data_IF_282832146797
#
_entry.id   IF_282832146797
#
_cell.length_a   1.000
_cell.length_b   1.000
_cell.length_c   1.000
_cell.angle_alpha   90.00
_cell.angle_beta   90.00
_cell.angle_gamma   90.00
#
_symmetry.space_group_name_H-M   'P 1'
#
loop_
_entity.id
_entity.type
_entity.pdbx_description
1 polymer ?
#
# COMPACT_ATOMS: atom_id res chain seq x y z
N UNK A 1 11.15 -9.28 6.49
CA UNK A 1 10.25 -8.14 5.61
C UNK A 1 9.27 -7.99 6.74
N UNK A 2 9.34 -6.78 7.23
CA UNK A 2 7.46 -6.60 7.78
C UNK A 2 6.33 -6.14 6.74
N UNK A 3 5.68 -7.03 7.53
CA UNK A 3 4.06 -6.82 6.81
C UNK A 3 2.90 -6.73 7.58
N UNK A 4 2.19 -5.23 7.20
CA UNK A 4 1.18 -4.85 8.07
C UNK A 4 0.15 -4.32 6.89
N UNK A 5 -1.49 -4.58 7.66
CA UNK A 5 -2.07 -4.07 6.41
C UNK A 5 -3.56 -3.63 7.64
N UNK A 6 -3.99 -2.61 7.49
CA UNK A 6 -5.47 -2.37 8.36
C UNK A 6 -6.59 -1.21 7.26
N UNK A 7 -7.22 -0.77 8.16
CA UNK A 7 -8.19 0.04 7.07
C UNK A 7 -8.38 1.49 7.79
N UNK A 8 -7.92 2.36 6.79
CA UNK A 8 -8.63 3.56 7.18
C UNK A 8 -9.55 4.10 7.05
N UNK A 9 -10.51 5.09 8.23
CA UNK A 9 -11.64 6.09 7.78
C UNK A 9 -11.44 6.63 7.00
N UNK A 10 -12.45 6.70 6.01
CA UNK A 10 -12.54 8.21 5.06
C UNK A 10 -14.01 8.18 4.83
N UNK A 11 -14.59 9.56 5.20
CA UNK A 11 -15.47 9.68 5.95
C UNK A 11 -16.79 8.76 5.93
N UNK A 12 -17.91 8.13 5.47
CA UNK A 12 -18.65 6.85 5.55
C UNK A 12 -18.52 5.68 4.89
N UNK A 13 -16.83 5.57 4.37
CA UNK A 13 -16.11 4.75 3.63
C UNK A 13 -14.65 4.04 4.61
N UNK A 14 -14.54 2.82 4.31
CA UNK A 14 -13.06 2.67 4.49
C UNK A 14 -12.00 1.92 3.59
N UNK A 15 -11.19 2.72 3.43
CA UNK A 15 -9.72 1.87 2.51
C UNK A 15 -8.81 1.48 2.89
N UNK A 16 -8.77 0.36 2.93
CA UNK A 16 -8.09 -0.98 3.06
C UNK A 16 -6.25 -0.41 2.48
N UNK A 17 -5.78 -0.75 3.39
CA UNK A 17 -3.94 -1.01 3.17
C UNK A 17 -3.53 -2.08 3.53
N UNK A 18 -2.22 -1.71 2.82
CA UNK A 18 -0.94 -2.89 3.24
C UNK A 18 0.83 -1.98 3.05
N UNK A 19 1.15 -2.16 4.50
CA UNK A 19 2.72 -1.55 3.99
C UNK A 19 3.66 -3.01 3.53
N UNK A 20 4.62 -2.52 2.96
CA UNK A 20 5.59 -3.75 3.30
C UNK A 20 6.92 -2.98 3.25
N UNK A 21 7.78 -3.41 4.69
CA UNK A 21 8.79 -2.65 5.04
C UNK A 21 8.58 -2.12 6.10
N UNK A 22 9.47 -1.10 6.72
CA UNK A 22 9.45 -0.49 7.91
C UNK A 22 9.53 1.19 7.54
N UNK A 23 8.11 1.76 7.62
CA UNK A 23 8.00 3.30 7.55
C UNK A 23 8.67 4.11 8.24
N UNK A 24 9.83 3.36 10.14
CA UNK A 24 10.30 4.20 10.65
C UNK A 24 11.79 4.09 10.47
N UNK A 25 12.11 3.30 8.83
CA UNK A 25 13.36 3.40 8.38
C UNK A 25 14.21 4.64 8.01
N UNK A 26 13.73 5.43 7.96
CA UNK A 26 13.91 7.04 7.43
C UNK A 26 13.60 6.53 5.67
N UNK A 27 13.81 6.07 5.21
CA UNK A 27 13.69 5.89 3.61
C UNK A 27 12.26 6.27 3.07
N UNK A 28 12.37 7.46 2.13
CA UNK A 28 10.85 7.60 1.46
C UNK A 28 9.95 6.63 0.97
N UNK A 29 8.68 6.52 1.37
CA UNK A 29 7.76 5.33 0.94
C UNK A 29 7.53 5.76 -0.23
N UNK A 30 7.10 4.54 -1.04
CA UNK A 30 6.33 4.08 -2.16
C UNK A 30 4.95 4.20 -2.05
N UNK A 31 4.09 4.71 -2.39
CA UNK A 31 2.92 5.09 -2.58
C UNK A 31 2.54 3.92 -3.97
N UNK A 32 1.39 2.74 -3.81
CA UNK A 32 1.23 2.64 -5.43
C UNK A 32 -0.53 2.92 -5.54
N UNK A 33 -0.49 3.44 -6.33
CA UNK A 33 -2.17 4.52 -6.58
C UNK A 33 -2.30 2.72 -7.92
N UNK A 34 -3.77 2.25 -7.83
CA UNK A 34 -3.95 1.47 -8.86
C UNK A 34 -5.12 1.93 -10.15
N UNK A 35 -4.97 1.55 -11.24
CA UNK A 35 -5.66 1.80 -12.22
C UNK A 35 -7.17 1.16 -12.14
N UNK A 36 -7.73 0.99 -13.60
CA UNK A 36 -9.11 0.76 -13.76
C UNK A 36 -9.94 2.03 -14.50
N UNK A 37 -10.60 2.64 -13.85
CA UNK A 37 -10.82 2.29 -12.23
C UNK A 37 -11.88 0.94 -11.77
N UNK A 38 -11.78 0.79 -10.87
CA UNK A 38 -12.70 -0.27 -9.32
C UNK A 38 -11.88 -1.66 -10.00
N UNK A 39 -10.30 -1.25 -10.22
CA UNK A 39 -9.37 -2.75 -10.06
C UNK A 39 -8.79 -2.64 -8.45
N UNK A 40 -7.74 -3.75 -7.81
CA UNK A 40 -7.29 -3.72 -6.90
C UNK A 40 -5.71 -3.23 -6.96
N UNK A 41 -4.99 -3.11 -5.65
CA UNK A 41 -3.82 -3.68 -5.61
C UNK A 41 -3.17 -4.35 -6.10
N UNK A 42 -3.79 -5.74 -6.57
CA UNK A 42 -3.01 -7.19 -6.62
C UNK A 42 -2.20 -7.28 -7.60
N UNK A 43 -2.03 -6.13 -8.70
CA UNK A 43 -1.24 -6.26 -9.99
C UNK A 43 0.50 -5.35 -9.28
N UNK A 44 0.33 -4.92 -7.93
CA UNK A 44 1.07 -4.60 -7.79
C UNK A 44 2.50 -5.39 -7.00
N UNK A 45 1.69 -6.51 -6.82
CA UNK A 45 2.69 -8.09 -6.11
C UNK A 45 4.45 -7.79 -6.47
N UNK A 46 4.52 -7.37 -7.80
CA UNK A 46 5.97 -7.21 -8.25
C UNK A 46 6.87 -6.01 -7.57
N UNK A 47 5.85 -4.92 -6.84
CA UNK A 47 6.42 -4.17 -6.27
C UNK A 47 6.78 -4.24 -4.63
N UNK A 48 6.52 -5.67 -4.44
CA UNK A 48 6.90 -5.68 -3.00
C UNK A 48 8.85 -5.92 -2.77
N UNK A 49 9.00 -6.28 -4.07
CA UNK A 49 10.79 -6.35 -3.81
C UNK A 49 11.96 -4.96 -3.35
N UNK A 50 11.17 -3.90 -3.90
CA UNK A 50 11.06 -2.80 -3.20
C UNK A 50 11.19 -2.26 -2.08
N UNK A 51 10.38 -3.16 -1.33
CA UNK A 51 10.79 -2.89 0.38
C UNK A 51 11.74 -3.51 0.76
N UNK A 52 13.16 -3.98 0.53
CA UNK A 52 14.59 -4.64 0.66
C UNK A 52 14.92 -3.15 1.16
N UNK A 53 14.55 -1.90 0.50
CA UNK A 53 15.17 -0.38 -0.32
C UNK A 53 14.24 0.70 0.36
N UNK A 54 12.98 0.52 0.27
CA UNK A 54 12.18 1.60 1.26
C UNK A 54 10.40 0.77 1.26
N UNK A 55 10.13 1.40 2.64
CA UNK A 55 8.86 1.04 2.62
C UNK A 55 7.99 1.22 1.50
N UNK A 56 7.06 -0.01 0.79
CA UNK A 56 5.56 0.12 -0.27
C UNK A 56 4.29 0.27 0.87
N UNK A 57 3.59 0.82 0.01
CA UNK A 57 2.07 0.86 0.65
C UNK A 57 1.56 0.46 -0.68
N UNK A 58 0.48 -0.13 -0.75
CA UNK A 58 -0.73 -0.07 -1.45
C UNK A 58 -1.95 -0.39 -0.75
N UNK A 59 -3.11 -0.01 -1.37
CA UNK A 59 -4.09 0.36 -1.46
C UNK A 59 -5.07 0.28 -2.00
N UNK A 60 -6.14 -0.18 -1.81
CA UNK A 60 -7.20 -0.09 -2.96
C UNK A 60 -8.18 0.91 -2.64
N UNK A 61 -8.84 1.39 -3.75
CA UNK A 61 -9.48 3.22 -3.66
C UNK A 61 -10.47 2.44 -3.93
N UNK A 62 -11.61 3.75 -3.02
CA UNK A 62 -12.82 3.57 -2.81
C UNK A 62 -13.63 3.39 -4.55
N UNK A 63 -13.96 1.93 -4.51
CA UNK A 63 -14.66 1.49 -5.50
C UNK A 63 -15.52 0.23 -5.27
#
# INVERSE_FOLDING_TARGET
MSVSEGYLEYLEYRTWYRVFGDLGSGAAPLLALHGGPGSTHHYFGPLERVADERPVVVYDQLG
#
